data_IF_080902620688
#
_entry.id   IF_080902620688
#
_cell.length_a   1.000
_cell.length_b   1.000
_cell.length_c   1.000
_cell.angle_alpha   90.00
_cell.angle_beta   90.00
_cell.angle_gamma   90.00
#
_symmetry.space_group_name_H-M   'P 1'
#
loop_
_entity.id
_entity.type
_entity.pdbx_description
1 polymer ?
#
# COMPACT_ATOMS: atom_id res chain seq x y z
N UNK A 1 1.43 -17.84 -36.29
CA UNK A 1 0.31 -17.85 -36.10
C UNK A 1 -0.72 -18.40 -35.43
N UNK A 2 -0.41 -19.94 -35.84
CA UNK A 2 -0.74 -21.10 -35.35
C UNK A 2 -0.33 -21.52 -33.93
N UNK A 3 1.29 -21.86 -34.36
CA UNK A 3 1.98 -21.76 -33.19
C UNK A 3 1.56 -21.65 -31.52
N UNK A 4 1.11 -20.39 -31.40
CA UNK A 4 0.83 -19.48 -30.45
C UNK A 4 -0.54 -20.09 -29.51
N UNK A 5 -1.62 -20.46 -30.47
CA UNK A 5 -2.80 -20.94 -30.71
C UNK A 5 -2.58 -21.97 -29.74
N UNK A 6 -2.19 -23.28 -30.61
CA UNK A 6 -1.49 -24.83 -30.40
C UNK A 6 -0.89 -24.69 -28.67
N UNK A 7 0.37 -24.13 -28.88
CA UNK A 7 0.90 -23.75 -27.16
C UNK A 7 0.30 -23.63 -26.19
N UNK A 8 -0.32 -22.35 -26.64
CA UNK A 8 -1.17 -21.65 -25.44
C UNK A 8 -2.76 -22.58 -24.87
N UNK A 9 -3.12 -22.70 -25.70
CA UNK A 9 -4.64 -24.02 -25.68
C UNK A 9 -4.28 -25.19 -24.94
N UNK A 10 -2.73 -25.44 -24.80
CA UNK A 10 -2.59 -26.90 -24.65
C UNK A 10 -2.16 -26.49 -22.85
N UNK A 11 -1.29 -25.33 -23.03
CA UNK A 11 -1.07 -25.15 -21.18
C UNK A 11 -2.26 -24.81 -20.71
N UNK A 12 -3.15 -24.15 -21.16
CA UNK A 12 -4.21 -23.77 -20.33
C UNK A 12 -5.34 -24.85 -19.92
N UNK A 13 -5.56 -25.68 -21.63
CA UNK A 13 -6.12 -27.08 -20.74
C UNK A 13 -5.67 -28.00 -19.92
N UNK A 14 -4.24 -28.01 -19.81
CA UNK A 14 -3.71 -29.10 -19.08
C UNK A 14 -3.38 -28.16 -17.24
N UNK A 15 -3.57 -26.69 -17.31
CA UNK A 15 -4.07 -26.25 -15.69
C UNK A 15 -4.75 -26.75 -15.79
N UNK A 16 -6.12 -26.98 -16.08
CA UNK A 16 -7.62 -26.79 -16.06
C UNK A 16 -7.58 -28.58 -15.69
N UNK A 17 -6.90 -28.96 -16.18
CA UNK A 17 -7.18 -30.57 -15.78
C UNK A 17 -6.06 -30.97 -14.78
N UNK A 18 -4.57 -30.42 -14.58
CA UNK A 18 -4.61 -30.88 -12.73
C UNK A 18 -5.45 -30.30 -11.87
N UNK A 19 -5.96 -28.84 -12.32
CA UNK A 19 -7.19 -28.40 -11.10
C UNK A 19 -8.01 -29.47 -10.51
N UNK A 20 -8.70 -29.88 -11.73
CA UNK A 20 -9.72 -30.96 -11.84
C UNK A 20 -9.39 -31.88 -11.08
N UNK A 21 -8.48 -32.56 -11.34
CA UNK A 21 -7.71 -33.58 -10.64
C UNK A 21 -7.34 -33.38 -9.46
N UNK A 22 -6.50 -32.27 -8.52
CA UNK A 22 -6.37 -31.98 -7.20
C UNK A 22 -7.77 -31.98 -6.52
N UNK A 23 -8.63 -31.15 -6.90
CA UNK A 23 -10.15 -31.22 -6.69
C UNK A 23 -10.63 -32.49 -6.26
N UNK A 24 -10.66 -33.53 -6.60
CA UNK A 24 -10.95 -34.78 -6.83
C UNK A 24 -9.99 -35.60 -5.52
N UNK A 25 -8.61 -34.96 -5.80
CA UNK A 25 -7.76 -35.89 -4.33
C UNK A 25 -8.06 -35.39 -3.14
N UNK A 26 -8.58 -33.86 -3.20
CA UNK A 26 -9.10 -33.24 -1.96
C UNK A 26 -10.04 -34.13 -1.30
N UNK A 27 -11.12 -34.28 -2.15
CA UNK A 27 -12.34 -35.08 -1.29
C UNK A 27 -12.29 -36.59 -1.13
N UNK A 28 -11.12 -37.21 -1.35
CA UNK A 28 -10.88 -38.17 -1.10
C UNK A 28 -10.74 -38.59 0.66
N UNK A 29 -10.68 -39.31 1.33
CA UNK A 29 -10.55 -39.78 2.01
C UNK A 29 -8.73 -39.09 2.50
N UNK A 30 -8.10 -39.60 3.90
CA UNK A 30 -6.84 -39.32 3.57
C UNK A 30 -5.78 -40.18 3.58
N UNK A 31 -5.31 -40.57 2.66
CA UNK A 31 -4.45 -41.89 2.67
C UNK A 31 -3.06 -41.29 2.21
N UNK A 32 -1.73 -42.05 2.44
CA UNK A 32 -0.30 -42.34 2.25
C UNK A 32 -0.45 -41.83 0.70
N UNK A 33 -1.09 -42.63 -0.21
CA UNK A 33 -0.61 -42.43 -1.08
C UNK A 33 -1.67 -41.23 -1.72
N UNK A 34 -2.97 -40.45 -1.51
CA UNK A 34 -3.86 -39.39 -1.73
C UNK A 34 -2.75 -38.40 -1.30
N UNK A 35 -2.02 -38.64 -0.20
CA UNK A 35 -0.97 -37.39 0.35
C UNK A 35 -0.06 -37.56 -1.27
N UNK A 36 0.77 -38.73 -1.21
CA UNK A 36 1.39 -38.78 -2.40
C UNK A 36 1.26 -37.91 -3.70
N UNK A 37 0.16 -38.63 -4.24
CA UNK A 37 -0.31 -37.87 -5.38
C UNK A 37 -0.95 -36.33 -5.62
N UNK A 38 -1.26 -35.62 -3.97
CA UNK A 38 -1.57 -34.48 -4.23
C UNK A 38 0.00 -33.42 -4.07
N UNK A 39 0.89 -33.80 -3.71
CA UNK A 39 2.01 -33.06 -3.49
C UNK A 39 2.69 -33.28 -5.19
N UNK A 40 2.67 -34.43 -5.85
CA UNK A 40 3.07 -34.89 -7.47
C UNK A 40 2.70 -33.37 -8.39
N UNK A 41 0.71 -33.99 -8.09
CA UNK A 41 -0.47 -32.79 -8.48
C UNK A 41 -0.10 -31.25 -8.85
N UNK A 42 0.52 -30.90 -7.21
CA UNK A 42 0.87 -29.26 -6.86
C UNK A 42 2.37 -29.11 -7.60
N UNK A 43 3.10 -30.54 -7.66
CA UNK A 43 4.10 -29.51 -8.10
C UNK A 43 4.34 -29.57 -9.79
N UNK A 44 3.01 -30.27 -10.28
CA UNK A 44 2.73 -30.25 -11.77
C UNK A 44 2.32 -29.22 -12.51
N UNK A 45 1.25 -28.56 -11.34
CA UNK A 45 0.76 -27.30 -11.47
C UNK A 45 1.60 -26.37 -11.18
N UNK A 46 2.52 -25.94 -10.50
CA UNK A 46 3.65 -24.98 -10.06
C UNK A 46 4.38 -24.42 -11.53
N UNK A 47 4.90 -25.79 -11.83
CA UNK A 47 5.33 -26.01 -13.59
C UNK A 47 4.72 -25.35 -14.87
N UNK A 48 3.50 -26.19 -14.38
CA UNK A 48 2.62 -25.08 -15.26
C UNK A 48 2.36 -23.82 -15.48
N UNK A 49 2.47 -23.25 -14.14
CA UNK A 49 2.31 -22.16 -13.85
C UNK A 49 3.86 -21.04 -14.28
N UNK A 50 4.45 -21.84 -13.80
CA UNK A 50 5.75 -21.11 -14.12
C UNK A 50 6.05 -20.70 -15.62
N UNK A 51 6.00 -21.87 -16.09
CA UNK A 51 5.69 -21.68 -18.00
C UNK A 51 5.03 -20.23 -18.62
N UNK A 52 3.49 -20.14 -17.64
CA UNK A 52 2.85 -19.69 -18.28
C UNK A 52 2.93 -18.12 -17.94
N UNK A 53 4.02 -18.10 -16.70
CA UNK A 53 3.99 -17.07 -15.79
C UNK A 53 5.26 -16.65 -17.37
N UNK A 54 6.30 -16.91 -17.41
CA UNK A 54 7.14 -16.81 -18.44
C UNK A 54 6.91 -16.15 -19.43
N UNK A 55 5.84 -16.77 -19.83
CA UNK A 55 5.69 -16.39 -21.16
C UNK A 55 4.85 -15.56 -21.67
N UNK A 56 4.54 -15.13 -20.03
CA UNK A 56 3.52 -13.47 -19.87
C UNK A 56 4.29 -12.55 -19.74
N UNK A 57 5.37 -12.80 -19.17
CA UNK A 57 6.45 -11.77 -19.02
C UNK A 57 7.68 -11.61 -20.04
N UNK A 58 7.62 -12.44 -20.85
CA UNK A 58 8.25 -12.45 -22.34
C UNK A 58 7.21 -11.50 -22.78
N UNK A 59 5.74 -11.46 -23.23
CA UNK A 59 5.22 -11.32 -23.95
C UNK A 59 4.65 -9.82 -23.56
N UNK A 60 4.86 -9.26 -22.36
CA UNK A 60 4.54 -8.51 -21.79
C UNK A 60 5.80 -7.79 -21.79
N UNK A 61 7.19 -8.00 -21.87
CA UNK A 61 8.38 -7.55 -22.11
C UNK A 61 8.22 -6.88 -24.20
N UNK A 62 8.20 -7.67 -24.99
CA UNK A 62 8.09 -7.88 -26.49
C UNK A 62 7.02 -6.54 -26.27
N UNK A 63 5.64 -6.45 -25.50
CA UNK A 63 4.29 -5.59 -25.72
C UNK A 63 5.06 -3.91 -25.28
N UNK A 64 5.58 -4.18 -24.27
CA UNK A 64 6.31 -2.87 -23.57
C UNK A 64 7.47 -2.11 -24.60
N UNK A 65 7.99 -3.15 -25.03
CA UNK A 65 9.27 -2.60 -26.27
C UNK A 65 9.23 -1.95 -27.41
N UNK A 66 7.63 -2.86 -27.55
CA UNK A 66 7.10 -2.30 -29.09
C UNK A 66 6.12 -0.99 -28.68
N UNK A 67 5.62 -0.97 -27.50
CA UNK A 67 4.69 0.17 -27.24
C UNK A 67 5.54 1.54 -26.90
N UNK A 68 6.83 0.89 -25.80
CA UNK A 68 7.43 2.48 -25.82
C UNK A 68 7.00 3.12 -24.27
N UNK A 69 7.03 4.04 -23.66
CA UNK A 69 6.71 4.84 -22.88
C UNK A 69 5.21 5.81 -23.80
N UNK A 70 4.36 5.30 -23.47
CA UNK A 70 3.18 5.62 -24.06
C UNK A 70 2.32 6.79 -22.98
N UNK A 71 2.98 6.99 -21.58
CA UNK A 71 2.38 8.19 -20.93
C UNK A 71 2.10 9.67 -21.37
N UNK A 72 2.58 9.43 -22.70
CA UNK A 72 2.32 10.71 -23.70
C UNK A 72 1.18 10.87 -23.85
N UNK A 73 -0.43 9.81 -23.04
CA UNK A 73 -1.66 10.08 -23.54
C UNK A 73 -2.48 9.20 -22.59
N UNK A 74 -3.33 10.12 -21.91
CA UNK A 74 -3.97 9.54 -21.09
C UNK A 74 -5.72 10.57 -21.88
N UNK A 75 -6.99 9.64 -21.07
CA UNK A 75 -8.07 9.67 -21.47
C UNK A 75 -8.66 10.63 -20.16
N UNK A 76 -9.57 11.69 -20.59
CA UNK A 76 -10.47 12.33 -19.87
C UNK A 76 -11.08 11.66 -19.12
N UNK A 77 -12.46 12.21 -17.98
CA UNK A 77 -13.48 11.91 -17.93
C UNK A 77 -14.56 12.38 -18.80
N UNK A 78 -14.21 13.40 -20.06
CA UNK A 78 -15.43 13.59 -21.02
C UNK A 78 -15.00 12.76 -22.27
N UNK A 79 -13.95 11.81 -21.86
CA UNK A 79 -13.60 10.60 -23.21
C UNK A 79 -13.12 11.26 -24.06
N UNK A 80 -11.58 12.41 -24.17
CA UNK A 80 -10.99 12.58 -25.00
C UNK A 80 -9.78 12.31 -24.71
N UNK A 81 -8.88 12.24 -25.45
CA UNK A 81 -7.61 12.02 -25.70
C UNK A 81 -6.78 13.24 -24.86
N UNK A 82 -6.04 13.34 -24.08
CA UNK A 82 -4.46 14.17 -23.58
C UNK A 82 -3.22 13.56 -23.84
N UNK A 83 -2.54 14.40 -25.02
CA UNK A 83 -0.99 14.33 -25.09
C UNK A 83 -0.54 15.58 -24.09
N UNK A 84 -0.60 16.95 -24.15
CA UNK A 84 -0.29 17.55 -23.63
C UNK A 84 0.37 17.97 -21.80
N UNK A 85 1.26 18.19 -21.78
CA UNK A 85 1.82 18.30 -20.15
C UNK A 85 0.42 18.62 -19.31
N UNK A 86 0.16 19.74 -19.53
CA UNK A 86 -1.13 19.64 -18.38
C UNK A 86 -2.47 19.39 -18.56
N UNK A 87 -2.87 18.67 -20.00
CA UNK A 87 -4.09 17.87 -20.18
C UNK A 87 -3.58 16.95 -19.80
N UNK A 88 -2.41 16.11 -19.37
CA UNK A 88 -2.13 15.04 -18.61
C UNK A 88 -2.15 15.33 -16.70
N UNK A 89 -1.60 16.62 -16.61
CA UNK A 89 -1.44 17.09 -15.11
C UNK A 89 -2.86 16.67 -14.98
N UNK A 90 -3.63 17.39 -15.26
CA UNK A 90 -5.58 17.33 -14.87
C UNK A 90 -5.80 16.38 -15.03
N UNK A 91 -5.80 15.80 -15.79
CA UNK A 91 -6.69 14.31 -16.06
C UNK A 91 -6.32 13.23 -14.59
N UNK A 92 -4.65 13.58 -14.42
CA UNK A 92 -4.31 12.66 -13.26
C UNK A 92 -4.92 13.28 -11.88
N UNK A 93 -4.92 14.74 -12.10
CA UNK A 93 -5.38 15.47 -10.58
C UNK A 93 -6.73 14.88 -10.46
N UNK A 94 -7.06 15.49 -11.34
CA UNK A 94 -9.18 15.06 -11.23
C UNK A 94 -9.51 13.71 -10.78
N UNK A 95 -8.43 12.64 -11.52
CA UNK A 95 -8.55 11.07 -11.13
C UNK A 95 -8.48 11.11 -9.43
N UNK A 96 -7.54 11.29 -9.07
CA UNK A 96 -7.05 11.61 -7.79
C UNK A 96 -7.78 12.23 -7.03
N UNK A 97 -8.26 13.55 -7.63
CA UNK A 97 -8.87 13.98 -6.35
C UNK A 97 -10.21 13.03 -6.44
N UNK A 98 -10.86 12.67 -7.14
CA UNK A 98 -12.25 11.78 -6.95
C UNK A 98 -11.80 10.69 -6.57
N UNK A 99 -10.57 10.06 -6.12
CA UNK A 99 -10.40 8.86 -5.45
C UNK A 99 -10.46 9.35 -4.44
N UNK A 100 -9.71 10.13 -3.73
CA UNK A 100 -9.13 10.78 -2.11
C UNK A 100 -10.55 11.45 -2.13
N UNK A 101 -11.63 11.89 -2.41
CA UNK A 101 -12.36 12.92 -2.50
C UNK A 101 -13.85 12.02 -2.26
N UNK A 102 -14.27 10.89 -2.91
CA UNK A 102 -15.19 9.68 -2.82
C UNK A 102 -15.17 9.38 -1.43
N UNK A 103 -16.61 9.67 -1.10
CA UNK A 103 -17.75 9.12 0.20
C UNK A 103 -16.94 9.89 1.67
N UNK A 104 -17.14 11.26 2.20
CA UNK A 104 -17.86 11.62 3.49
C UNK A 104 -19.13 11.69 3.22
N UNK A 105 -19.46 9.38 3.36
CA UNK A 105 -20.58 9.73 3.50
C UNK A 105 -21.17 9.44 4.70
N UNK A 106 -22.08 10.50 4.84
CA UNK A 106 -22.45 11.14 6.00
C UNK A 106 -22.75 9.89 7.49
N UNK A 107 -22.42 8.37 7.16
CA UNK A 107 -22.46 7.64 8.43
C UNK A 107 -21.32 7.15 8.90
N UNK A 108 -20.37 7.79 8.27
CA UNK A 108 -18.65 7.82 9.18
C UNK A 108 -18.43 7.99 10.74
N UNK A 109 -19.98 9.08 11.00
CA UNK A 109 -19.85 9.16 12.54
C UNK A 109 -20.62 8.22 12.82
N UNK A 110 -21.54 7.49 12.56
CA UNK A 110 -22.67 6.32 13.21
C UNK A 110 -21.60 5.03 13.29
N UNK A 111 -20.74 4.88 12.35
CA UNK A 111 -20.06 3.75 12.30
C UNK A 111 -18.83 4.10 13.42
N UNK A 112 -17.98 5.04 13.50
CA UNK A 112 -16.98 5.47 14.65
C UNK A 112 -17.98 5.35 15.82
N UNK A 113 -18.97 6.12 15.91
CA UNK A 113 -19.73 6.04 17.08
C UNK A 113 -20.29 3.93 17.54
N UNK A 114 -20.17 3.27 16.86
CA UNK A 114 -20.72 1.88 16.96
C UNK A 114 -19.51 1.22 17.25
N UNK A 115 -18.19 1.94 17.01
CA UNK A 115 -16.67 1.27 17.16
C UNK A 115 -16.85 1.33 18.78
N UNK A 116 -16.52 0.31 19.71
CA UNK A 116 -16.45 0.85 20.92
C UNK A 116 -14.72 0.97 21.49
N UNK A 117 -14.78 2.26 22.61
CA UNK A 117 -13.79 3.05 22.28
C UNK A 117 -12.68 2.33 23.01
N UNK A 118 -11.47 1.83 22.43
CA UNK A 118 -10.56 1.09 23.45
C UNK A 118 -9.29 1.65 23.85
N UNK A 119 -9.17 3.00 23.66
CA UNK A 119 -7.87 3.83 24.14
C UNK A 119 -8.81 4.80 24.79
N UNK A 120 -8.45 4.37 26.55
CA UNK A 120 -9.19 5.50 27.16
C UNK A 120 -8.43 6.89 27.01
N UNK A 121 -9.30 7.67 27.89
CA UNK A 121 -8.53 8.96 28.06
C UNK A 121 -7.20 9.53 28.90
N UNK A 122 -7.02 8.48 29.94
CA UNK A 122 -5.44 8.35 30.10
C UNK A 122 -4.22 7.93 28.86
N UNK A 123 -4.81 7.08 28.28
CA UNK A 123 -4.20 6.89 27.22
C UNK A 123 -3.77 7.73 26.28
N UNK A 124 -5.11 8.62 25.98
CA UNK A 124 -4.98 9.48 24.85
C UNK A 124 -4.13 10.43 25.02
N UNK A 125 -4.50 10.81 26.38
CA UNK A 125 -3.55 11.98 27.14
C UNK A 125 -2.17 11.84 27.10
N UNK A 126 -1.66 10.11 27.50
CA UNK A 126 -0.75 9.66 27.04
C UNK A 126 0.17 10.03 25.76
N UNK A 127 -0.70 9.61 24.60
CA UNK A 127 -0.42 9.26 23.33
C UNK A 127 -0.52 10.91 23.09
N UNK A 128 -0.39 12.28 23.50
CA UNK A 128 -0.61 13.35 22.90
C UNK A 128 0.19 14.59 23.93
N UNK A 129 0.80 13.65 24.64
CA UNK A 129 1.96 14.36 25.72
C UNK A 129 3.03 14.35 25.02
N UNK A 130 3.88 15.42 25.01
CA UNK A 130 5.23 15.26 24.15
C UNK A 130 6.23 14.27 24.66
N UNK A 131 6.67 14.18 23.51
CA UNK A 131 7.59 12.87 23.34
C UNK A 131 9.03 13.84 24.40
N UNK A 132 9.50 12.49 25.06
CA UNK A 132 10.87 12.68 25.73
C UNK A 132 11.99 11.83 24.67
N UNK A 133 13.03 13.06 24.84
CA UNK A 133 14.20 12.85 24.53
C UNK A 133 15.27 11.14 24.40
N UNK A 134 14.51 10.82 25.47
CA UNK A 134 14.95 9.10 25.92
C UNK A 134 13.54 8.04 25.28
N UNK A 135 12.82 8.59 25.34
CA UNK A 135 11.69 7.42 24.38
C UNK A 135 12.18 7.37 22.88
N UNK A 136 12.65 8.28 22.51
CA UNK A 136 13.31 8.42 20.96
C UNK A 136 14.20 7.64 20.84
N UNK A 137 15.40 7.40 21.76
CA UNK A 137 16.29 7.00 21.67
C UNK A 137 16.06 5.37 21.86
N UNK A 138 15.10 4.90 23.08
CA UNK A 138 14.73 3.75 23.53
C UNK A 138 13.96 3.32 22.34
N UNK A 139 12.94 4.00 21.13
CA UNK A 139 12.43 3.78 20.30
C UNK A 139 12.89 3.21 18.79
N UNK A 140 14.39 4.10 18.79
CA UNK A 140 15.02 3.69 17.82
C UNK A 140 16.18 2.39 18.06
N UNK A 141 16.24 2.56 19.61
CA UNK A 141 16.87 1.13 20.06
C UNK A 141 16.06 -0.46 20.06
N UNK A 142 14.99 -0.05 20.05
CA UNK A 142 13.96 -1.11 19.94
C UNK A 142 13.88 -1.72 18.30
N UNK A 143 13.69 -0.23 17.47
CA UNK A 143 13.80 -0.22 15.48
C UNK A 143 14.62 -1.13 15.16
N UNK A 144 15.82 -1.40 15.80
CA UNK A 144 17.22 -1.81 15.50
C UNK A 144 17.26 -2.98 15.92
N UNK A 145 16.69 -3.84 16.04
CA UNK A 145 16.74 -5.08 16.85
C UNK A 145 15.59 -5.93 15.56
N UNK A 146 16.41 -6.39 14.80
CA UNK A 146 15.64 -7.19 13.18
C UNK A 146 15.20 -7.89 13.46
N UNK A 147 13.56 -8.28 13.63
CA UNK A 147 12.66 -9.26 13.05
C UNK A 147 12.87 -9.60 11.73
N UNK A 148 13.01 -9.42 11.04
CA UNK A 148 13.29 -9.63 9.48
C UNK A 148 15.32 -9.58 8.87
N UNK A 149 15.36 -10.26 8.36
CA UNK A 149 16.70 -10.20 7.42
C UNK A 149 16.76 -8.83 7.02
N UNK A 150 17.69 -7.93 7.14
CA UNK A 150 18.13 -7.19 6.16
C UNK A 150 19.14 -7.21 5.86
N UNK A 151 19.33 -7.33 4.22
CA UNK A 151 20.35 -6.65 3.75
C UNK A 151 21.61 -6.26 4.63
N UNK A 152 22.98 -7.49 4.57
CA UNK A 152 23.83 -7.23 5.23
C UNK A 152 24.31 -5.47 5.69
N UNK A 153 24.44 -4.90 4.54
CA UNK A 153 25.05 -3.56 4.05
C UNK A 153 24.45 -2.65 4.61
N UNK A 154 23.08 -3.02 4.94
CA UNK A 154 21.74 -1.56 5.83
C UNK A 154 22.63 -1.83 6.87
N UNK A 155 22.32 -2.84 8.01
CA UNK A 155 22.85 -3.05 9.35
C UNK A 155 24.36 -2.57 9.75
N UNK A 156 25.35 -2.45 8.46
CA UNK A 156 26.44 -2.11 8.89
C UNK A 156 26.66 -0.73 8.99
N UNK A 157 25.66 0.02 8.25
CA UNK A 157 25.70 1.44 7.76
C UNK A 157 24.84 2.09 9.67
N UNK A 158 23.70 1.52 9.90
CA UNK A 158 22.88 2.28 11.21
C UNK A 158 23.77 1.67 12.13
N UNK A 159 24.67 0.42 12.52
CA UNK A 159 25.32 0.56 13.46
C UNK A 159 26.55 1.39 13.74
N UNK A 160 27.01 1.88 12.77
CA UNK A 160 28.07 3.29 12.91
C UNK A 160 27.50 4.13 12.90
N UNK A 161 26.67 4.90 12.58
CA UNK A 161 25.49 6.34 12.25
C UNK A 161 24.80 6.35 13.37
N UNK A 162 24.43 5.37 14.16
CA UNK A 162 23.19 5.41 15.09
C UNK A 162 23.01 6.93 15.76
N UNK A 163 24.17 7.31 16.54
CA UNK A 163 24.23 8.76 17.08
C UNK A 163 24.14 9.67 16.06
N UNK A 164 24.49 9.98 14.96
CA UNK A 164 24.41 11.16 13.96
C UNK A 164 23.02 10.92 13.79
N UNK A 165 22.35 10.18 13.71
CA UNK A 165 20.68 9.29 13.34
C UNK A 165 19.63 10.17 14.48
N UNK A 166 20.24 9.79 15.39
CA UNK A 166 19.73 9.90 16.58
C UNK A 166 19.56 11.83 16.65
N UNK A 167 20.28 11.85 16.64
CA UNK A 167 20.40 13.80 16.62
C UNK A 167 19.72 14.27 15.55
N UNK A 168 19.51 13.74 14.36
CA UNK A 168 19.23 14.27 13.61
C UNK A 168 17.90 14.33 13.05
N UNK A 169 17.10 13.15 13.76
CA UNK A 169 16.13 12.91 13.93
C UNK A 169 15.14 13.42 15.37
N UNK A 170 16.36 13.90 16.37
CA UNK A 170 15.66 14.86 17.39
C UNK A 170 15.59 16.40 17.15
N UNK A 171 16.73 16.83 16.13
CA UNK A 171 16.57 18.38 15.58
C UNK A 171 15.48 18.07 14.50
N UNK A 172 14.48 16.97 13.66
CA UNK A 172 13.50 17.08 12.77
C UNK A 172 12.46 17.32 13.24
N UNK A 173 12.40 16.19 14.33
CA UNK A 173 11.10 16.54 15.36
C UNK A 173 10.88 17.90 16.07
N UNK A 174 12.30 18.03 16.39
CA UNK A 174 12.43 19.73 17.02
C UNK A 174 11.79 20.66 16.76
N UNK A 175 11.77 20.70 15.01
CA UNK A 175 11.36 21.39 13.88
C UNK A 175 10.19 21.57 13.11
N UNK A 176 9.60 20.07 13.71
CA UNK A 176 7.97 20.21 13.44
C UNK A 176 7.59 20.42 14.45
N UNK A 177 7.56 20.76 15.91
CA UNK A 177 6.47 21.18 16.89
C UNK A 177 6.99 22.94 16.61
N UNK A 178 8.13 23.29 16.56
CA UNK A 178 7.85 24.49 16.61
C UNK A 178 7.17 25.48 15.63
N UNK A 179 7.09 24.55 13.96
CA UNK A 179 6.02 25.08 13.22
C UNK A 179 4.25 24.57 13.51
N UNK A 180 4.14 23.48 13.88
CA UNK A 180 2.68 23.32 14.76
C UNK A 180 2.43 24.51 15.68
N UNK A 181 3.22 24.52 16.56
CA UNK A 181 2.94 25.95 17.60
C UNK A 181 2.47 27.19 16.83
N UNK A 182 3.59 27.53 16.14
CA UNK A 182 3.32 28.79 14.75
C UNK A 182 1.89 28.46 14.24
N UNK A 183 1.74 27.50 13.68
CA UNK A 183 0.03 27.64 13.07
C UNK A 183 -0.84 27.96 13.82
N UNK A 184 -0.83 27.58 15.39
CA UNK A 184 -2.27 27.48 16.29
C UNK A 184 -2.33 28.95 16.58
N UNK A 185 -1.21 29.90 16.20
CA UNK A 185 -1.44 31.57 17.00
C UNK A 185 -1.99 31.99 16.00
N UNK A 186 -2.40 32.01 14.77
CA UNK A 186 -2.85 32.55 14.24
C UNK A 186 -4.60 32.48 13.59
N UNK A 187 -5.73 32.29 14.64
CA UNK A 187 -7.35 32.05 14.50
C UNK A 187 -7.30 33.71 15.23
N UNK A 188 -7.41 34.50 14.02
CA UNK A 188 -7.88 36.16 14.66
C UNK A 188 -9.40 35.33 15.02
N UNK A 189 -9.46 36.42 16.47
CA UNK A 189 -10.49 36.22 17.35
C UNK A 189 -11.79 36.91 16.75
N UNK A 190 -12.85 36.18 17.00
CA UNK A 190 -13.98 36.77 16.50
C UNK A 190 -14.78 37.84 17.25
N UNK A 191 -15.37 38.86 16.31
CA UNK A 191 -15.62 40.04 16.85
C UNK A 191 -17.23 39.53 18.22
N UNK A 192 -16.66 39.93 19.04
CA UNK A 192 -18.12 40.12 20.05
C UNK A 192 -19.20 40.35 19.50
N UNK A 193 -20.57 40.22 19.32
CA UNK A 193 -21.24 40.71 19.06
C UNK A 193 -22.69 40.60 19.93
N UNK A 194 -22.41 41.29 21.26
CA UNK A 194 -23.39 41.69 22.20
C UNK A 194 -24.15 42.79 21.60
N UNK A 195 -24.68 42.46 20.61
CA UNK A 195 -26.26 43.97 20.71
C UNK A 195 -27.56 43.48 21.48
N UNK A 196 -27.51 44.19 22.48
CA UNK A 196 -28.88 44.56 22.91
C UNK A 196 -30.05 44.54 22.20
N UNK A 197 -31.01 44.01 22.80
CA UNK A 197 -32.35 44.21 22.52
C UNK A 197 -32.35 45.79 23.10
N UNK A 198 -33.39 46.40 22.52
CA UNK A 198 -33.82 47.64 22.39
C UNK A 198 -34.99 47.68 21.20
N UNK A 199 -36.10 47.92 21.84
CA UNK A 199 -37.87 48.10 21.60
C UNK A 199 -38.35 47.38 20.67
#
# INVERSE_FOLDING_TARGET
MQWQRSMFGTTKAEIQRVRSQLDVVWRQPNSENTTATYHLLMSQLDSLLSREEAFWKQRSKVSWLKEGDRNTRLRDNTGRWREDEHGLQSVVLDYFTHLFTSSASGSEGEIIDAVESRVTPDMNNLLLADYRDAEIQEAVFQCTRPKRQVPMGCLQFFSKNVGILLDQMSQELSRTHTKSEASKRHVPAAPDQSMQCFV
#
